data_IF_633978712982
#
_entry.id   IF_633978712982
#
_cell.length_a   1.000
_cell.length_b   1.000
_cell.length_c   1.000
_cell.angle_alpha   90.00
_cell.angle_beta   90.00
_cell.angle_gamma   90.00
#
_symmetry.space_group_name_H-M   'P 1'
#
loop_
_entity.id
_entity.type
_entity.pdbx_description
1 polymer ?
#
# COMPACT_ATOMS: atom_id res chain seq x y z
N UNK A 1 8.27 16.82 6.94
CA UNK A 1 6.98 17.30 7.98
C UNK A 1 5.83 15.95 8.08
N UNK A 2 5.66 15.89 9.20
CA UNK A 2 3.96 14.96 8.70
C UNK A 2 3.10 15.55 8.30
N UNK A 3 2.07 14.62 7.83
CA UNK A 3 0.70 14.94 7.48
C UNK A 3 -0.16 14.43 7.83
N UNK A 4 -1.57 14.67 7.94
CA UNK A 4 -2.70 13.67 8.38
C UNK A 4 -3.19 13.40 6.79
N UNK A 5 -3.01 11.80 6.56
CA UNK A 5 -3.73 11.28 5.48
C UNK A 5 -4.64 10.66 5.91
N UNK A 6 -5.92 10.46 5.16
CA UNK A 6 -6.89 9.97 5.27
C UNK A 6 -6.77 9.11 3.92
N UNK A 7 -6.57 7.71 4.28
CA UNK A 7 -7.02 6.64 3.12
C UNK A 7 -8.16 7.23 2.13
N UNK A 8 -7.75 6.59 0.84
CA UNK A 8 -8.88 6.69 -0.26
C UNK A 8 -10.47 5.59 0.17
N UNK A 9 -11.51 6.40 -0.11
CA UNK A 9 -12.68 5.02 0.16
C UNK A 9 -12.97 4.71 -1.03
N UNK A 10 -13.24 3.63 -1.53
CA UNK A 10 -13.87 3.03 -2.22
C UNK A 10 -15.32 2.12 -1.81
N UNK A 11 -16.02 2.30 -3.53
CA UNK A 11 -17.22 1.34 -2.99
C UNK A 11 -16.98 -0.06 -3.82
N UNK A 12 -18.17 -1.06 -3.13
CA UNK A 12 -17.70 -2.12 -3.52
C UNK A 12 -17.13 -3.01 -4.98
N UNK A 13 -17.83 -2.11 -5.64
CA UNK A 13 -17.81 -2.45 -7.05
C UNK A 13 -16.51 -2.26 -7.70
N UNK A 14 -15.72 -0.71 -7.14
CA UNK A 14 -14.28 -0.68 -7.12
C UNK A 14 -13.12 -1.67 -7.06
N UNK A 15 -13.72 -2.35 -5.94
CA UNK A 15 -12.70 -3.45 -5.40
C UNK A 15 -11.94 -4.30 -6.32
N UNK A 16 -10.89 -4.36 -6.12
CA UNK A 16 -10.44 -4.94 -7.49
C UNK A 16 -9.38 -6.55 -7.12
N UNK A 17 -9.21 -6.20 -5.57
CA UNK A 17 -8.56 -7.52 -4.77
C UNK A 17 -9.63 -8.72 -4.72
N UNK A 18 -9.34 -9.51 -5.20
CA UNK A 18 -10.09 -11.25 -4.26
C UNK A 18 -9.33 -11.15 -2.80
N UNK A 19 -10.05 -12.01 -2.44
CA UNK A 19 -9.45 -12.52 -0.78
C UNK A 19 -8.21 -12.55 -1.32
N UNK A 20 -7.52 -13.77 -1.69
CA UNK A 20 -6.10 -14.16 -1.71
C UNK A 20 -5.55 -12.92 -2.64
N UNK A 21 -5.90 -12.00 -3.32
CA UNK A 21 -4.85 -11.08 -3.55
C UNK A 21 -4.64 -9.81 -2.74
N UNK A 22 -5.89 -9.69 -1.92
CA UNK A 22 -5.56 -8.90 -0.77
C UNK A 22 -4.85 -9.50 0.60
N UNK A 23 -4.83 -10.80 0.80
CA UNK A 23 -3.86 -11.25 1.72
C UNK A 23 -2.05 -11.04 1.45
N UNK A 24 -1.90 -11.01 0.07
CA UNK A 24 -0.78 -11.21 -0.31
C UNK A 24 -0.63 -9.51 0.00
N UNK A 25 -1.61 -8.57 -0.78
CA UNK A 25 -1.09 -7.44 -0.65
C UNK A 25 -1.26 -6.60 0.86
N UNK A 26 -1.60 -7.24 1.59
CA UNK A 26 -1.29 -7.21 2.89
C UNK A 26 -0.37 -7.34 4.00
N UNK A 27 0.34 -8.69 3.64
CA UNK A 27 1.89 -8.90 3.40
C UNK A 27 2.67 -8.54 3.35
N UNK A 28 2.96 -7.54 1.93
CA UNK A 28 3.79 -7.00 0.91
C UNK A 28 3.67 -6.06 1.76
N UNK A 29 2.74 -5.13 2.53
CA UNK A 29 2.83 -3.61 3.25
C UNK A 29 3.22 -4.03 4.34
N UNK A 30 2.77 -4.83 4.99
CA UNK A 30 2.88 -4.54 6.55
C UNK A 30 4.14 -6.02 7.37
N UNK A 31 4.57 -5.70 8.00
CA UNK A 31 6.12 -6.77 8.50
C UNK A 31 5.88 -7.81 8.80
N UNK A 32 7.20 -8.40 8.85
CA UNK A 32 6.37 -10.57 8.69
C UNK A 32 6.11 -10.94 9.93
N UNK A 33 6.06 -9.82 11.30
CA UNK A 33 5.52 -9.91 12.54
C UNK A 33 4.18 -9.92 12.50
N UNK A 34 3.22 -9.29 11.17
CA UNK A 34 1.76 -9.27 11.40
C UNK A 34 1.24 -10.39 10.50
N UNK A 35 2.30 -11.26 9.55
CA UNK A 35 1.97 -12.48 8.75
C UNK A 35 0.59 -13.56 9.56
N UNK A 36 1.10 -13.73 10.37
CA UNK A 36 0.10 -15.10 11.25
C UNK A 36 -1.54 -14.46 11.13
N UNK A 37 -1.16 -13.27 11.65
CA UNK A 37 -2.29 -12.54 12.26
C UNK A 37 -3.06 -12.08 10.80
N UNK A 38 -2.51 -11.63 9.75
CA UNK A 38 -3.18 -11.21 7.99
C UNK A 38 -3.63 -12.70 7.80
N UNK A 39 -2.97 -13.86 8.35
CA UNK A 39 -3.04 -15.42 8.11
C UNK A 39 -4.83 -15.87 8.57
N UNK A 40 -5.23 -15.51 9.64
CA UNK A 40 -6.20 -15.63 10.28
C UNK A 40 -7.41 -14.66 10.11
N UNK A 41 -6.81 -14.28 9.39
CA UNK A 41 -8.65 -12.48 8.97
C UNK A 41 -8.91 -13.29 7.93
N UNK A 42 -10.36 -13.14 8.17
CA UNK A 42 -11.55 -13.09 7.15
C UNK A 42 -11.30 -12.18 6.05
N UNK A 43 -11.27 -12.09 4.72
CA UNK A 43 -10.91 -11.10 3.86
C UNK A 43 -12.34 -10.30 3.51
N UNK A 44 -13.09 -9.53 4.53
CA UNK A 44 -14.44 -9.15 4.36
C UNK A 44 -13.80 -7.86 3.55
N UNK A 45 -14.89 -7.25 2.86
CA UNK A 45 -15.11 -6.34 1.72
C UNK A 45 -14.43 -4.99 2.23
N UNK A 46 -14.41 -4.85 3.37
CA UNK A 46 -13.96 -2.95 4.85
C UNK A 46 -12.46 -3.58 3.98
N UNK A 47 -11.65 -4.96 4.68
CA UNK A 47 -10.59 -5.29 4.92
C UNK A 47 -9.88 -5.40 3.10
N UNK A 48 -10.71 -5.66 2.28
CA UNK A 48 -10.47 -5.76 0.84
C UNK A 48 -9.72 -3.95 0.62
N UNK A 49 -10.96 -2.84 1.13
CA UNK A 49 -10.86 -1.89 0.69
C UNK A 49 -9.87 -1.39 1.26
N UNK A 50 -9.58 -1.12 3.25
CA UNK A 50 -8.35 -1.22 3.72
C UNK A 50 -7.24 -1.22 2.93
N UNK A 51 -6.61 -2.74 2.21
CA UNK A 51 -5.78 -3.09 1.30
C UNK A 51 -5.81 -2.12 0.12
N UNK A 52 -6.43 -1.97 -0.49
CA UNK A 52 -6.41 -1.71 -1.55
C UNK A 52 -5.79 -0.29 -1.48
N UNK A 53 -6.27 0.77 -0.22
CA UNK A 53 -6.06 2.12 -0.25
C UNK A 53 -4.88 2.46 0.22
N UNK A 54 -4.41 1.45 1.65
CA UNK A 54 -3.15 1.27 1.69
C UNK A 54 -2.06 1.40 0.47
N UNK A 55 -2.24 0.37 -0.88
CA UNK A 55 -1.54 0.28 -2.08
C UNK A 55 -1.35 1.38 -2.95
N UNK A 56 -2.26 2.03 -2.90
CA UNK A 56 -2.76 3.53 -3.37
C UNK A 56 -2.05 4.43 -3.07
N UNK A 57 -2.08 4.59 -1.53
CA UNK A 57 -1.41 5.25 -0.88
C UNK A 57 0.07 4.97 -1.09
N UNK A 58 0.71 3.96 -0.73
CA UNK A 58 2.13 3.35 -0.64
C UNK A 58 2.76 3.90 -2.35
N UNK A 59 1.90 3.58 -3.27
CA UNK A 59 2.67 3.93 -5.00
C UNK A 59 2.64 5.96 -4.85
N UNK A 60 1.29 6.15 -4.54
CA UNK A 60 1.30 7.66 -4.88
C UNK A 60 2.50 8.55 -3.84
N UNK A 61 2.53 8.11 -2.84
CA UNK A 61 3.68 8.74 -1.78
C UNK A 61 4.88 8.26 -2.47
N UNK A 62 5.33 7.35 -3.33
CA UNK A 62 6.38 6.54 -3.60
C UNK A 62 6.90 7.72 -4.68
N UNK A 63 5.61 8.12 -5.50
CA UNK A 63 5.69 8.58 -7.04
C UNK A 63 6.17 10.44 -6.36
N UNK A 64 5.36 10.62 -5.50
CA UNK A 64 5.62 12.01 -4.79
C UNK A 64 7.11 12.40 -4.54
N UNK A 65 7.74 11.35 -3.95
CA UNK A 65 9.13 11.39 -3.08
C UNK A 65 10.02 11.00 -4.25
N UNK A 66 10.20 10.06 -4.98
CA UNK A 66 10.34 9.98 -6.37
C UNK A 66 10.67 10.89 -7.25
N UNK A 67 9.69 11.77 -7.32
CA UNK A 67 9.71 13.08 -8.18
C UNK A 67 10.27 14.07 -7.78
N UNK A 68 10.14 14.25 -6.22
CA UNK A 68 10.52 15.59 -5.37
C UNK A 68 12.05 15.22 -5.52
N UNK A 69 12.78 13.64 -4.54
CA UNK A 69 13.86 13.49 -4.40
C UNK A 69 14.98 13.17 -5.86
N UNK A 70 14.67 13.13 -7.12
CA UNK A 70 14.96 12.68 -8.51
C UNK A 70 15.14 11.46 -8.54
N UNK A 71 14.69 10.66 -7.47
CA UNK A 71 14.97 9.11 -7.15
C UNK A 71 14.12 8.33 -8.12
N UNK A 72 15.20 8.09 -9.55
CA UNK A 72 14.39 6.66 -9.98
C UNK A 72 15.82 6.09 -10.43
N UNK A 73 15.82 4.88 -9.96
CA UNK A 73 16.84 3.52 -9.76
C UNK A 73 15.91 2.43 -10.47
N UNK A 74 17.00 1.43 -11.32
CA UNK A 74 17.07 0.10 -11.62
C UNK A 74 16.41 -0.64 -10.11
N UNK A 75 15.33 -1.61 -9.91
CA UNK A 75 14.88 -2.22 -8.97
C UNK A 75 15.45 -3.50 -8.88
N UNK A 76 15.85 -3.73 -7.30
CA UNK A 76 16.58 -4.75 -6.65
C UNK A 76 15.53 -5.81 -6.25
N UNK A 77 14.89 -7.03 -6.74
CA UNK A 77 14.10 -7.92 -6.54
C UNK A 77 12.97 -7.67 -6.12
N UNK A 78 11.87 -7.49 -6.94
CA UNK A 78 10.41 -7.31 -6.67
C UNK A 78 10.23 -9.24 -6.32
N UNK A 79 9.28 -8.99 -4.76
CA UNK A 79 8.71 -10.43 -4.46
C UNK A 79 8.10 -11.10 -5.27
N UNK A 80 8.09 -11.84 -6.39
CA UNK A 80 7.89 -12.41 -7.02
C UNK A 80 6.58 -12.91 -7.19
N UNK A 81 5.38 -13.42 -5.57
CA UNK A 81 3.99 -13.56 -5.75
C UNK A 81 3.30 -12.61 -5.81
N UNK A 82 3.98 -10.97 -5.19
CA UNK A 82 3.37 -9.78 -5.14
C UNK A 82 3.08 -8.88 -6.34
N UNK A 83 4.38 -9.80 -7.05
CA UNK A 83 4.39 -8.57 -8.73
C UNK A 83 3.30 -8.70 -9.52
N UNK A 84 2.83 -10.11 -10.04
CA UNK A 84 1.33 -10.32 -10.86
C UNK A 84 0.55 -9.69 -10.49
N UNK A 85 0.02 -9.58 -8.95
CA UNK A 85 -0.98 -9.17 -8.19
C UNK A 85 -0.99 -7.62 -8.61
N UNK A 86 0.22 -6.61 -8.40
CA UNK A 86 0.41 -5.36 -8.41
C UNK A 86 0.24 -5.13 -10.06
N UNK A 87 1.02 -5.47 -10.44
CA UNK A 87 1.13 -5.33 -12.22
C UNK A 87 -1.00 -5.77 -12.56
N UNK A 88 -1.34 -6.68 -12.51
CA UNK A 88 -2.91 -6.38 -12.96
C UNK A 88 -3.25 -5.42 -12.06
N UNK A 89 -3.39 -4.88 -10.92
CA UNK A 89 -3.67 -3.45 -9.99
C UNK A 89 -3.32 -2.42 -11.28
N UNK A 90 -2.20 -2.30 -11.06
CA UNK A 90 -2.01 -1.23 -12.46
C UNK A 90 -2.51 -0.87 -13.86
N UNK A 91 -2.66 -2.09 -14.06
CA UNK A 91 -3.63 -2.46 -14.76
C UNK A 91 -5.28 -1.40 -15.15
N UNK A 92 -5.81 -1.90 -14.07
CA UNK A 92 -6.89 -1.67 -13.51
C UNK A 92 -7.66 -0.39 -12.69
N UNK A 93 -6.14 -0.04 -12.23
CA UNK A 93 -6.33 1.04 -10.84
C UNK A 93 -7.05 2.29 -12.01
N UNK A 94 -7.58 3.22 -11.47
CA UNK A 94 -8.04 4.03 -12.26
C UNK A 94 -7.08 5.34 -11.98
N UNK A 95 -6.71 6.12 -12.84
CA UNK A 95 -5.68 7.54 -13.09
C UNK A 95 -5.92 8.23 -11.80
N UNK A 96 -7.56 8.98 -11.49
CA UNK A 96 -8.26 9.60 -10.41
C UNK A 96 -8.03 9.08 -9.33
N UNK A 97 -7.54 7.81 -8.51
CA UNK A 97 -7.08 7.71 -7.40
C UNK A 97 -5.72 8.11 -7.14
N UNK A 98 -4.89 8.73 -8.07
CA UNK A 98 -3.68 8.95 -7.67
C UNK A 98 -3.25 10.55 -7.67
N UNK A 99 -2.71 11.32 -7.09
CA UNK A 99 -1.86 12.53 -7.07
C UNK A 99 -1.41 13.07 -8.10
N UNK A 100 -0.36 11.86 -7.86
CA UNK A 100 0.91 11.98 -8.39
C UNK A 100 1.57 11.07 -9.64
N UNK A 101 0.56 10.04 -9.42
CA UNK A 101 1.25 9.04 -10.57
C UNK A 101 0.43 8.71 -11.65
N UNK A 102 1.11 8.47 -12.95
CA UNK A 102 -0.35 8.50 -14.26
C UNK A 102 -0.30 7.10 -14.11
N UNK A 103 -1.13 6.95 -15.46
CA UNK A 103 -1.65 5.49 -16.14
C UNK A 103 -0.13 4.37 -16.45
N UNK A 104 0.65 5.49 -16.58
CA UNK A 104 1.68 4.89 -16.94
C UNK A 104 2.82 4.63 -16.32
N UNK A 105 2.76 5.40 -15.07
CA UNK A 105 2.98 5.25 -13.83
C UNK A 105 3.18 3.80 -13.13
N UNK A 106 1.85 4.09 -12.79
CA UNK A 106 1.34 2.86 -12.43
C UNK A 106 1.47 1.35 -12.59
N UNK A 107 1.60 1.34 -13.89
CA UNK A 107 1.79 0.16 -14.49
C UNK A 107 2.94 -0.56 -14.11
N UNK A 108 4.10 0.36 -14.55
CA UNK A 108 5.32 0.25 -13.75
C UNK A 108 5.88 0.76 -12.34
N UNK A 109 5.07 0.44 -11.19
CA UNK A 109 5.10 1.22 -10.22
C UNK A 109 6.08 1.16 -9.65
N UNK A 110 6.94 1.86 -8.99
CA UNK A 110 8.03 1.67 -7.89
C UNK A 110 7.89 2.02 -6.95
N UNK A 111 7.65 1.12 -5.66
CA UNK A 111 7.32 1.20 -4.35
C UNK A 111 8.63 1.26 -3.55
N UNK A 112 9.08 2.10 -2.61
CA UNK A 112 9.57 2.08 -1.94
C UNK A 112 9.29 1.41 -0.73
N UNK A 113 10.91 0.73 -0.25
CA UNK A 113 10.83 0.01 1.20
C UNK A 113 10.16 0.73 2.38
N UNK A 114 10.92 2.07 2.62
CA UNK A 114 10.78 2.99 3.86
C UNK A 114 9.65 3.26 3.68
N UNK A 115 8.60 3.47 2.45
CA UNK A 115 7.38 4.25 2.09
C UNK A 115 6.36 2.70 2.83
N UNK A 116 6.37 1.49 1.97
CA UNK A 116 5.73 0.73 2.93
C UNK A 116 6.05 0.54 4.76
N UNK A 117 7.21 0.45 4.82
CA UNK A 117 7.49 0.61 6.28
C UNK A 117 6.99 1.55 6.72
N UNK A 118 6.84 2.88 6.70
CA UNK A 118 6.18 3.73 7.00
C UNK A 118 4.86 3.79 7.08
N UNK A 119 4.32 3.99 5.99
CA UNK A 119 2.48 3.23 5.61
C UNK A 119 2.52 1.54 6.81
N UNK A 120 2.79 0.72 6.66
CA UNK A 120 2.39 -0.92 7.72
C UNK A 120 2.95 -0.41 8.96
N UNK A 121 3.96 0.80 9.48
CA UNK A 121 4.00 1.46 11.42
C UNK A 121 2.27 1.84 11.79
N UNK A 122 2.29 2.91 10.57
CA UNK A 122 1.19 4.07 10.83
C UNK A 122 -0.16 3.03 10.83
N UNK A 123 -0.16 2.38 10.03
CA UNK A 123 -2.05 1.60 9.48
C UNK A 123 -1.88 0.28 11.16
N UNK A 124 -0.62 0.24 11.27
CA UNK A 124 -0.93 -1.36 11.84
C UNK A 124 -1.76 -1.46 13.46
N UNK A 125 -2.21 0.17 13.84
CA UNK A 125 -3.32 -0.25 15.07
C UNK A 125 -4.70 -0.41 14.17
N UNK A 126 -5.05 -0.21 13.38
CA UNK A 126 -6.16 -0.64 12.31
C UNK A 126 -6.14 -1.74 11.88
N UNK A 127 -5.02 -2.04 11.18
CA UNK A 127 -4.75 -4.01 10.95
C UNK A 127 -4.98 -4.84 12.62
N UNK A 128 -5.09 -4.35 13.80
CA UNK A 128 -5.09 -4.93 14.67
C UNK A 128 -6.74 -4.83 15.46
N UNK A 129 -7.00 -3.45 15.20
CA UNK A 129 -8.22 -3.41 15.79
C UNK A 129 -9.72 -4.60 13.95
N UNK A 130 -8.88 -4.48 13.03
CA UNK A 130 -9.81 -6.23 12.25
C UNK A 130 -9.08 -7.18 12.57
N UNK A 131 -8.31 -7.26 13.41
CA UNK A 131 -8.18 -8.98 14.39
C UNK A 131 -9.18 -9.36 15.22
N UNK A 132 -9.18 -7.92 16.11
CA UNK A 132 -10.09 -8.30 17.22
C UNK A 132 -11.91 -7.70 16.31
N UNK A 133 -12.28 -8.44 15.23
CA UNK A 133 -13.19 -8.39 14.54
C UNK A 133 -14.30 -7.13 14.75
N UNK A 134 -13.56 -6.06 15.57
CA UNK A 134 -13.95 -4.55 15.46
C UNK A 134 -14.12 -3.71 14.18
N UNK A 135 -15.11 -3.29 13.96
CA UNK A 135 -15.04 -2.55 12.60
C UNK A 135 -14.92 -1.01 13.11
N UNK A 136 -13.78 -0.33 12.38
CA UNK A 136 -12.99 1.10 12.77
C UNK A 136 -14.24 1.79 12.75
N UNK A 137 -15.08 2.77 13.77
CA UNK A 137 -15.14 3.59 14.18
C UNK A 137 -15.37 4.73 13.12
N UNK A 138 -14.38 4.93 13.12
CA UNK A 138 -13.55 6.35 12.39
C UNK A 138 -13.19 5.83 10.83
N UNK A 139 -13.03 7.22 9.81
CA UNK A 139 -12.22 7.00 8.78
C UNK A 139 -10.90 6.88 8.66
N UNK A 140 -10.62 5.64 8.29
CA UNK A 140 -9.32 5.24 8.56
C UNK A 140 -7.82 6.24 7.51
N UNK A 141 -7.06 6.56 8.58
CA UNK A 141 -6.10 7.66 8.61
C UNK A 141 -5.51 7.83 9.34
N UNK A 142 -3.67 8.23 8.86
CA UNK A 142 -2.78 8.30 9.89
C UNK A 142 -2.42 9.45 9.64
N UNK A 143 -1.52 10.23 10.40
CA UNK A 143 -0.04 10.94 10.30
C UNK A 143 1.08 10.25 9.69
N UNK A 144 1.46 10.57 8.26
CA UNK A 144 2.28 10.05 7.46
C UNK A 144 3.88 10.73 7.53
N UNK A 145 4.45 10.41 7.98
CA UNK A 145 6.11 11.44 8.00
C UNK A 145 7.15 10.24 7.02
N UNK A 146 6.92 10.46 5.98
CA UNK A 146 8.26 10.09 4.86
C UNK A 146 9.45 10.00 5.30
N UNK A 147 10.34 9.62 5.86
CA UNK A 147 12.06 9.78 6.03
C UNK A 147 12.90 9.14 4.99
N UNK A 148 13.66 10.20 4.00
CA UNK A 148 13.61 9.06 2.93
C UNK A 148 14.99 9.04 3.08
N UNK A 149 15.88 7.78 3.44
CA UNK A 149 16.98 7.53 3.40
C UNK A 149 18.02 7.98 2.62
N UNK A 150 19.26 8.13 3.60
CA UNK A 150 19.95 8.66 2.62
C UNK A 150 21.37 7.67 2.04
N UNK A 151 20.89 6.61 2.68
CA UNK A 151 22.04 5.13 1.55
C UNK A 151 20.99 4.21 1.95
N UNK A 152 21.27 3.82 1.08
CA UNK A 152 20.33 2.07 0.97
C UNK A 152 19.01 1.71 0.57
N UNK A 153 18.35 2.78 -0.50
CA UNK A 153 17.16 2.65 -1.11
C UNK A 153 16.67 1.74 -1.82
N UNK A 154 15.94 0.92 -1.00
CA UNK A 154 15.39 -0.23 -1.87
C UNK A 154 14.20 -0.57 -1.92
N UNK A 155 13.81 -0.55 -3.45
CA UNK A 155 12.51 -1.20 -3.74
C UNK A 155 12.24 -2.17 -4.28
N UNK A 156 10.56 -2.31 -3.52
CA UNK A 156 9.92 -3.79 -3.07
C UNK A 156 8.96 -3.97 -5.05
N UNK A 157 8.81 -2.75 -5.30
CA UNK A 157 8.05 -3.37 -5.94
C UNK A 157 8.32 -2.37 -7.73
N UNK A 158 8.76 -2.45 -8.59
CA UNK A 158 9.00 -1.97 -10.48
C UNK A 158 9.14 -2.67 -11.27
#
# INVERSE_FOLDING_TARGET
>A
MSNYKKLRKFDLEDLLFTETETRIVLKFIFAETHHKDIDSLPMSDRLREFAQALLVEAIDASYAIGYVHGLFRSVKNPVKGALKILKSFGKKASQNWFKHASVHDIQNAQVYNFVLDEVGRQFSRELKIFVTNNQPDEPLGAFLAYKVPTHGIVIRWG
#
